data_IF_283606074068
#
_entry.id   IF_283606074068
#
_cell.length_a   1.000
_cell.length_b   1.000
_cell.length_c   1.000
_cell.angle_alpha   90.00
_cell.angle_beta   90.00
_cell.angle_gamma   90.00
#
_symmetry.space_group_name_H-M   'P 1'
#
loop_
_entity.id
_entity.type
_entity.pdbx_description
1 polymer ?
#
# COMPACT_ATOMS: atom_id res chain seq x y z
N UNK A 1 -22.73 64.59 30.26
CA UNK A 1 -23.82 64.13 29.28
C UNK A 1 -23.42 62.78 28.48
N UNK A 2 -24.43 61.70 28.65
CA UNK A 2 -24.71 60.57 28.40
C UNK A 2 -24.32 59.67 26.74
N UNK A 3 -23.50 59.24 26.94
CA UNK A 3 -24.13 57.96 25.51
C UNK A 3 -22.86 56.43 26.03
N UNK A 4 -23.69 56.02 26.69
CA UNK A 4 -23.27 53.90 26.98
C UNK A 4 -23.36 53.54 25.43
N UNK A 5 -22.11 53.06 24.77
CA UNK A 5 -21.93 52.10 24.00
C UNK A 5 -21.81 50.80 24.45
N UNK A 6 -22.79 50.06 24.40
CA UNK A 6 -22.84 48.63 24.73
C UNK A 6 -21.56 47.79 23.50
N UNK A 7 -20.88 47.43 23.95
CA UNK A 7 -20.17 46.21 23.25
C UNK A 7 -20.49 44.76 23.31
N UNK A 8 -21.30 44.72 22.23
CA UNK A 8 -21.57 42.85 21.88
C UNK A 8 -20.37 42.30 21.43
N UNK A 9 -20.55 41.09 22.38
CA UNK A 9 -19.23 40.41 22.17
C UNK A 9 -19.51 39.30 20.98
N UNK A 10 -19.04 39.49 19.67
CA UNK A 10 -19.09 38.25 19.45
C UNK A 10 -18.34 37.16 19.42
N UNK A 11 -18.64 36.32 20.06
CA UNK A 11 -18.32 35.08 19.98
C UNK A 11 -18.24 34.24 18.91
N UNK A 12 -17.00 33.98 18.40
CA UNK A 12 -16.52 33.82 17.08
C UNK A 12 -16.29 32.36 17.48
N UNK A 13 -17.40 31.23 16.89
CA UNK A 13 -17.14 29.98 17.31
C UNK A 13 -16.49 29.41 16.52
N UNK A 14 -15.20 28.81 16.84
CA UNK A 14 -14.25 28.22 16.01
C UNK A 14 -14.37 26.84 15.67
N UNK A 15 -15.22 26.57 14.93
CA UNK A 15 -16.06 25.74 14.38
C UNK A 15 -14.52 24.88 13.54
N UNK A 16 -14.12 23.54 14.40
CA UNK A 16 -12.93 22.57 13.77
C UNK A 16 -13.74 22.36 12.58
N UNK A 17 -13.11 22.60 11.77
CA UNK A 17 -12.42 21.76 10.35
C UNK A 17 -11.91 20.92 10.15
N UNK A 18 -11.55 19.42 11.14
CA UNK A 18 -11.08 18.75 11.05
C UNK A 18 -11.86 17.50 10.19
N UNK A 19 -12.03 17.31 9.30
CA UNK A 19 -11.52 16.23 8.29
C UNK A 19 -12.43 16.75 7.14
N UNK A 20 -11.37 17.23 6.16
CA UNK A 20 -11.48 17.14 4.68
C UNK A 20 -10.42 15.80 4.26
N UNK A 21 -11.55 14.81 5.13
CA UNK A 21 -11.08 13.46 4.23
C UNK A 21 -12.24 13.45 2.81
N UNK A 22 -11.13 14.00 1.89
CA UNK A 22 -11.47 14.21 0.27
C UNK A 22 -12.36 13.11 0.32
N UNK A 23 -13.83 13.52 0.15
CA UNK A 23 -14.74 12.52 -0.41
C UNK A 23 -14.63 12.36 -1.84
N UNK A 24 -13.64 11.90 -1.97
CA UNK A 24 -14.06 11.05 -3.76
C UNK A 24 -15.30 11.08 -3.73
N UNK A 25 -15.58 11.82 -4.60
CA UNK A 25 -17.61 11.70 -4.42
C UNK A 25 -17.40 10.42 -5.32
N UNK A 26 -18.18 9.41 -5.04
CA UNK A 26 -18.22 8.55 -5.51
C UNK A 26 -18.92 8.40 -7.13
N UNK A 27 -18.61 7.84 -8.07
CA UNK A 27 -18.65 8.30 -9.68
C UNK A 27 -19.91 8.27 -9.57
N UNK A 28 -20.43 9.11 -9.95
CA UNK A 28 -22.24 8.97 -10.53
C UNK A 28 -22.37 7.77 -11.49
N UNK A 29 -23.60 7.04 -11.10
CA UNK A 29 -23.83 5.82 -11.66
C UNK A 29 -23.63 5.79 -13.23
N UNK A 30 -23.95 7.15 -14.00
CA UNK A 30 -23.28 6.83 -14.95
C UNK A 30 -21.90 6.44 -15.35
N UNK A 31 -21.37 7.34 -14.61
CA UNK A 31 -19.82 7.60 -14.65
C UNK A 31 -18.71 6.12 -14.78
N UNK A 32 -19.44 5.42 -13.84
CA UNK A 32 -19.16 3.72 -13.54
C UNK A 32 -19.55 2.56 -14.71
N UNK A 33 -20.92 3.11 -14.84
CA UNK A 33 -21.35 2.30 -16.54
C UNK A 33 -20.11 2.11 -17.23
N UNK A 34 -19.91 3.59 -17.36
CA UNK A 34 -19.18 4.43 -18.89
C UNK A 34 -17.65 3.57 -18.44
N UNK A 35 -16.79 3.51 -17.24
CA UNK A 35 -15.53 3.04 -17.50
C UNK A 35 -15.51 1.25 -17.20
N UNK A 36 -16.61 0.68 -16.83
CA UNK A 36 -17.22 -0.78 -17.27
C UNK A 36 -17.21 -1.21 -18.52
N UNK A 37 -18.13 -0.61 -19.51
CA UNK A 37 -18.12 -0.75 -20.81
C UNK A 37 -16.73 -0.35 -21.25
N UNK A 38 -16.28 0.73 -21.11
CA UNK A 38 -14.66 0.70 -21.33
C UNK A 38 -13.33 -0.19 -21.12
N UNK A 39 -13.76 -1.21 -19.91
CA UNK A 39 -13.16 -1.89 -19.69
C UNK A 39 -13.04 -3.36 -20.19
N UNK A 40 -14.86 -3.94 -20.95
CA UNK A 40 -14.91 -4.56 -21.87
C UNK A 40 -14.66 -4.51 -23.00
N UNK A 41 -14.71 -3.44 -23.67
CA UNK A 41 -14.13 -3.06 -24.79
C UNK A 41 -12.41 -3.00 -25.20
N UNK A 42 -11.94 -3.09 -24.03
CA UNK A 42 -10.09 -2.88 -23.98
C UNK A 42 -10.03 -4.48 -23.98
N UNK A 43 -10.61 -5.46 -22.97
CA UNK A 43 -10.91 -6.52 -22.86
C UNK A 43 -10.79 -7.48 -24.08
N UNK A 44 -12.15 -7.23 -24.89
CA UNK A 44 -12.39 -7.43 -26.25
C UNK A 44 -11.69 -7.77 -26.80
N UNK A 45 -10.65 -6.27 -27.43
CA UNK A 45 -9.68 -6.36 -27.98
C UNK A 45 -8.79 -7.17 -27.94
N UNK A 46 -8.49 -7.54 -26.82
CA UNK A 46 -6.75 -7.88 -25.96
C UNK A 46 -7.02 -9.54 -26.28
N UNK A 47 -8.40 -10.26 -25.98
CA UNK A 47 -8.58 -11.15 -26.78
C UNK A 47 -8.63 -11.29 -28.23
N UNK A 48 -8.95 -10.55 -28.82
CA UNK A 48 -9.07 -10.94 -30.08
C UNK A 48 -7.26 -11.00 -30.89
N UNK A 49 -6.79 -9.79 -30.16
CA UNK A 49 -5.17 -9.59 -30.56
C UNK A 49 -4.36 -11.04 -29.65
N UNK A 50 -5.00 -11.91 -28.86
CA UNK A 50 -4.15 -12.89 -28.72
C UNK A 50 -4.34 -13.74 -29.45
N UNK A 51 -5.82 -14.08 -29.52
CA UNK A 51 -6.47 -14.63 -30.66
C UNK A 51 -5.61 -14.72 -32.53
N UNK A 52 -5.39 -13.33 -32.51
CA UNK A 52 -4.52 -13.59 -33.70
C UNK A 52 -3.14 -13.60 -33.46
N UNK A 53 -2.39 -13.29 -32.75
CA UNK A 53 -1.10 -13.09 -32.64
C UNK A 53 -0.14 -13.93 -31.52
N UNK A 54 -1.30 -14.53 -31.01
CA UNK A 54 -1.10 -15.09 -29.86
C UNK A 54 -0.40 -14.76 -28.34
N UNK A 55 0.14 -15.42 -27.71
CA UNK A 55 0.23 -14.48 -26.10
C UNK A 55 0.45 -15.31 -24.78
N UNK A 56 0.06 -14.45 -23.65
CA UNK A 56 -0.31 -15.21 -22.44
C UNK A 56 -1.88 -14.69 -21.62
N UNK A 57 -2.19 -15.69 -20.84
CA UNK A 57 -2.91 -15.45 -20.17
C UNK A 57 -2.25 -15.62 -18.39
N UNK A 58 -2.34 -14.52 -17.93
CA UNK A 58 -2.23 -15.29 -16.52
C UNK A 58 -3.44 -14.55 -15.47
N UNK A 59 -3.28 -15.61 -14.37
CA UNK A 59 -4.38 -15.33 -13.48
C UNK A 59 -3.69 -15.25 -12.03
N UNK A 60 -4.23 -14.05 -11.55
CA UNK A 60 -3.20 -13.33 -10.23
C UNK A 60 -4.96 -14.04 -9.07
N UNK A 61 -4.85 -14.17 -8.00
CA UNK A 61 -5.15 -14.14 -6.80
C UNK A 61 -4.90 -13.31 -5.98
N UNK A 62 -5.78 -12.45 -4.91
CA UNK A 62 -5.26 -11.76 -3.81
C UNK A 62 -5.45 -12.65 -2.43
N UNK A 63 -4.64 -12.23 -1.75
CA UNK A 63 -4.15 -13.14 -0.54
C UNK A 63 -5.31 -12.77 0.74
N UNK A 64 -5.97 -13.50 0.68
CA UNK A 64 -7.79 -13.01 0.60
C UNK A 64 -7.27 -13.64 3.34
N UNK A 65 -6.18 -14.55 3.00
CA UNK A 65 -6.06 -14.75 4.53
C UNK A 65 -5.41 -13.00 5.29
N UNK A 66 -3.82 -12.54 4.16
CA UNK A 66 -3.85 -11.57 5.10
C UNK A 66 -5.09 -10.51 4.93
N UNK A 67 -5.57 -10.45 4.19
CA UNK A 67 -6.74 -9.42 4.18
C UNK A 67 -7.50 -9.52 5.04
N UNK A 68 -8.02 -11.03 5.99
CA UNK A 68 -9.03 -10.88 7.00
C UNK A 68 -7.68 -10.17 8.24
N UNK A 69 -6.41 -10.47 8.09
CA UNK A 69 -5.45 -9.89 9.49
C UNK A 69 -5.57 -8.76 9.72
N UNK A 70 -5.20 -7.97 8.32
CA UNK A 70 -6.11 -6.85 8.35
C UNK A 70 -6.95 -5.87 8.57
N UNK A 71 -7.68 -6.69 8.41
CA UNK A 71 -9.07 -5.48 8.83
C UNK A 71 -9.40 -6.30 10.09
N UNK A 72 -8.94 -7.10 10.97
CA UNK A 72 -8.75 -7.22 12.66
C UNK A 72 -7.98 -6.37 13.07
N UNK A 73 -6.82 -6.20 12.44
CA UNK A 73 -5.78 -5.46 13.05
C UNK A 73 -6.16 -4.12 13.01
N UNK A 74 -6.44 -3.35 12.04
CA UNK A 74 -7.03 -1.74 11.46
C UNK A 74 -8.60 -1.97 12.26
N UNK A 75 -9.47 -2.71 13.19
CA UNK A 75 -10.25 -2.73 13.85
C UNK A 75 -9.83 -2.26 15.02
N UNK A 76 -8.60 -3.36 15.94
CA UNK A 76 -7.87 -3.40 16.95
C UNK A 76 -7.34 -1.99 16.92
N UNK A 77 -6.52 -0.92 16.06
CA UNK A 77 -6.41 0.19 15.64
C UNK A 77 -7.28 1.01 16.01
N UNK A 78 -8.76 0.77 15.37
CA UNK A 78 -9.76 2.12 15.90
C UNK A 78 -10.35 1.97 17.48
N UNK A 79 -10.36 0.72 17.31
CA UNK A 79 -10.69 0.98 18.85
C UNK A 79 -9.39 1.24 19.90
N UNK A 80 -8.56 0.96 19.74
CA UNK A 80 -7.55 1.35 20.50
C UNK A 80 -7.30 3.33 20.16
N UNK A 81 -7.47 3.61 19.47
CA UNK A 81 -7.78 5.19 18.70
C UNK A 81 -9.18 5.61 19.82
N UNK A 82 -9.76 5.55 19.44
CA UNK A 82 -11.36 5.60 20.01
C UNK A 82 -11.56 5.73 21.38
N UNK A 83 -10.63 4.82 22.55
CA UNK A 83 -10.60 5.01 23.87
C UNK A 83 -9.59 5.99 24.09
N UNK A 84 -8.59 5.94 23.44
CA UNK A 84 -7.40 6.81 23.63
C UNK A 84 -8.14 8.60 23.73
N UNK A 85 -8.80 8.76 22.43
CA UNK A 85 -8.98 10.21 21.95
C UNK A 85 -10.18 10.09 23.46
N UNK A 86 -10.94 9.31 23.39
CA UNK A 86 -12.26 9.03 24.49
C UNK A 86 -11.57 9.63 26.18
N UNK A 87 -10.20 9.34 26.32
CA UNK A 87 -10.04 9.15 27.50
C UNK A 87 -10.11 8.58 28.74
N UNK A 88 -10.76 7.43 28.11
CA UNK A 88 -11.71 6.12 28.24
C UNK A 88 -10.29 5.05 29.17
N UNK A 89 -10.43 4.82 30.16
CA UNK A 89 -9.85 3.60 31.08
C UNK A 89 -10.29 2.33 30.57
N UNK A 90 -9.15 1.57 30.11
CA UNK A 90 -9.14 0.17 29.39
C UNK A 90 -8.06 -0.69 29.96
N UNK A 91 -8.15 -1.88 29.99
CA UNK A 91 -7.41 -2.94 29.90
C UNK A 91 -7.70 -3.84 28.89
N UNK A 92 -6.54 -4.73 28.73
CA UNK A 92 -7.24 -6.13 27.93
C UNK A 92 -7.09 -6.23 26.60
N UNK A 93 -6.70 -4.88 25.37
CA UNK A 93 -6.68 -5.03 24.32
C UNK A 93 -6.25 -6.02 23.46
N UNK A 94 -6.48 -6.70 23.38
CA UNK A 94 -5.99 -7.77 22.04
C UNK A 94 -6.95 -8.34 20.92
N UNK A 95 -5.94 -8.90 19.88
CA UNK A 95 -6.77 -9.94 19.06
C UNK A 95 -6.55 -10.90 19.52
N UNK A 96 -7.78 -11.67 19.69
CA UNK A 96 -8.06 -13.09 19.74
C UNK A 96 -9.53 -13.80 19.08
N UNK A 97 -8.93 -15.26 18.48
CA UNK A 97 -9.85 -15.52 17.24
C UNK A 97 -10.53 -14.88 16.55
N UNK A 98 -9.59 -13.98 16.02
CA UNK A 98 -10.49 -13.31 14.52
C UNK A 98 -11.27 -11.95 14.96
N UNK A 99 -11.37 -11.48 16.22
CA UNK A 99 -12.04 -10.25 16.71
C UNK A 99 -10.99 -9.70 17.47
N UNK A 100 -11.67 -7.99 18.11
CA UNK A 100 -10.51 -7.90 18.82
C UNK A 100 -11.44 -7.44 20.40
N UNK A 101 -10.76 -8.13 21.61
CA UNK A 101 -11.12 -7.99 23.02
C UNK A 101 -11.19 -6.63 23.68
N UNK A 102 -11.70 -6.08 24.13
CA UNK A 102 -11.19 -5.12 25.11
C UNK A 102 -11.88 -4.69 26.37
N UNK A 103 -11.38 -4.18 27.31
CA UNK A 103 -12.04 -4.93 29.06
C UNK A 103 -12.05 -3.11 29.37
N UNK A 104 -13.59 -2.86 29.57
CA UNK A 104 -14.15 -1.62 30.27
C UNK A 104 -14.92 -1.21 31.34
N UNK A 105 -14.62 -0.80 32.15
CA UNK A 105 -15.37 -1.89 33.49
C UNK A 105 -16.80 -0.51 33.51
N UNK A 106 -16.71 0.89 32.97
CA UNK A 106 -18.00 1.80 33.00
C UNK A 106 -18.71 1.85 31.91
N UNK A 107 -20.27 1.42 32.05
CA UNK A 107 -20.76 0.79 31.20
C UNK A 107 -21.18 1.83 30.35
N UNK A 108 -21.10 3.44 30.52
CA UNK A 108 -21.56 4.47 29.75
C UNK A 108 -20.37 4.62 28.96
N UNK A 109 -19.11 4.13 29.27
CA UNK A 109 -17.42 4.55 28.02
C UNK A 109 -18.06 3.52 27.50
N UNK A 110 -18.83 2.04 28.30
CA UNK A 110 -18.55 1.33 26.62
C UNK A 110 -19.70 1.54 25.83
N UNK A 111 -20.86 1.75 26.07
CA UNK A 111 -22.21 2.59 25.38
C UNK A 111 -21.28 3.46 23.97
N UNK A 112 -20.49 4.55 24.94
CA UNK A 112 -20.07 5.78 23.96
C UNK A 112 -18.77 5.01 22.84
N UNK A 113 -17.91 3.97 23.06
CA UNK A 113 -16.94 3.05 22.55
C UNK A 113 -17.79 2.64 21.63
N UNK A 114 -18.72 1.69 22.06
CA UNK A 114 -19.81 1.17 20.80
C UNK A 114 -20.40 2.46 19.53
N UNK A 115 -20.92 3.31 20.45
CA UNK A 115 -21.54 3.84 19.37
C UNK A 115 -20.60 5.00 18.36
N UNK A 116 -19.30 4.84 18.69
CA UNK A 116 -18.22 5.46 17.48
C UNK A 116 -18.07 4.10 17.12
N UNK A 117 -17.53 2.90 17.14
CA UNK A 117 -16.90 1.93 16.44
C UNK A 117 -18.29 1.40 15.72
N UNK A 118 -19.45 1.09 15.91
CA UNK A 118 -20.09 0.34 15.38
C UNK A 118 -21.94 1.23 15.32
N UNK A 119 -21.66 2.70 14.91
CA UNK A 119 -23.04 2.96 14.37
C UNK A 119 -24.00 2.21 13.26
N UNK A 120 -25.13 2.50 13.73
CA UNK A 120 -25.98 1.77 12.96
C UNK A 120 -26.19 1.15 11.36
N UNK A 121 -25.45 2.42 10.66
CA UNK A 121 -25.04 2.25 8.85
C UNK A 121 -24.03 0.56 9.38
N UNK A 122 -23.23 0.35 10.00
CA UNK A 122 -21.51 -0.76 10.94
C UNK A 122 -22.30 -1.66 11.23
N UNK A 123 -23.54 -1.82 11.79
CA UNK A 123 -23.99 -2.93 12.05
C UNK A 123 -23.79 -4.34 11.60
N UNK A 124 -23.59 -4.36 9.87
CA UNK A 124 -23.81 -5.56 9.61
C UNK A 124 -22.05 -5.88 8.98
N UNK A 125 -21.20 -4.68 9.30
CA UNK A 125 -19.59 -5.33 9.25
C UNK A 125 -18.92 -5.80 10.31
N UNK A 126 -19.78 -4.96 11.80
CA UNK A 126 -18.76 -5.46 13.03
C UNK A 126 -19.79 -6.38 13.73
N UNK A 127 -19.70 -7.42 14.09
CA UNK A 127 -20.64 -7.73 15.58
C UNK A 127 -20.04 -7.73 16.82
N UNK A 128 -20.77 -7.42 17.46
CA UNK A 128 -20.61 -6.94 18.71
C UNK A 128 -21.14 -8.05 19.73
N UNK A 129 -20.19 -8.18 20.95
CA UNK A 129 -20.43 -9.39 22.45
C UNK A 129 -20.04 -8.35 23.45
N UNK A 130 -20.75 -7.80 24.33
CA UNK A 130 -20.67 -7.64 25.78
C UNK A 130 -21.08 -8.71 26.43
N UNK A 131 -20.00 -9.10 27.46
CA UNK A 131 -20.34 -9.59 28.31
C UNK A 131 -21.24 -9.27 30.04
N UNK A 132 -20.99 -8.30 29.84
CA UNK A 132 -21.50 -7.58 31.26
C UNK A 132 -20.85 -7.75 31.95
N UNK A 133 -19.75 -7.73 31.97
CA UNK A 133 -18.61 -7.76 32.93
C UNK A 133 -17.13 -6.73 32.76
N UNK A 134 -17.86 -6.21 31.70
CA UNK A 134 -16.75 -5.29 31.03
C UNK A 134 -15.91 -5.68 30.20
N UNK A 135 -16.11 -6.71 29.58
CA UNK A 135 -15.32 -7.29 28.06
C UNK A 135 -16.42 -6.83 26.81
N UNK A 136 -15.82 -6.47 26.03
CA UNK A 136 -16.50 -6.18 24.69
C UNK A 136 -15.62 -6.95 24.37
N UNK A 137 -16.17 -8.54 23.21
CA UNK A 137 -15.23 -8.50 21.95
C UNK A 137 -16.24 -7.76 20.77
N UNK A 138 -15.17 -7.27 19.83
CA UNK A 138 -15.42 -7.12 18.38
C UNK A 138 -14.85 -7.77 17.61
N UNK A 139 -15.86 -8.38 16.59
CA UNK A 139 -15.72 -9.01 15.42
C UNK A 139 -16.46 -9.10 13.76
N UNK A 140 -15.09 -8.42 13.00
CA UNK A 140 -15.47 -8.17 11.53
C UNK A 140 -16.16 -9.29 11.01
N UNK A 141 -17.58 -9.42 10.57
CA UNK A 141 -18.53 -10.05 9.77
C UNK A 141 -17.69 -10.37 8.18
N UNK A 142 -18.51 -11.60 7.63
CA UNK A 142 -17.94 -12.04 6.75
C UNK A 142 -18.18 -11.10 4.97
N UNK A 143 -19.86 -9.88 5.99
CA UNK A 143 -19.71 -9.16 5.03
C UNK A 143 -18.61 -8.01 4.52
N UNK A 144 -17.75 -8.09 5.81
CA UNK A 144 -16.74 -6.73 6.15
C UNK A 144 -15.55 -7.68 5.23
N UNK A 145 -15.41 -8.68 5.54
CA UNK A 145 -13.90 -9.47 4.72
C UNK A 145 -13.85 -9.46 4.00
N UNK A 146 -15.96 -9.69 2.62
CA UNK A 146 -16.02 -9.32 1.31
C UNK A 146 -16.24 -8.13 0.70
N UNK A 147 -16.44 -6.85 1.52
CA UNK A 147 -16.31 -5.55 0.99
C UNK A 147 -14.60 -5.25 1.02
N UNK A 148 -13.85 -5.93 1.89
CA UNK A 148 -12.42 -5.04 2.16
C UNK A 148 -11.58 -5.99 0.84
N UNK A 149 -12.06 -7.71 0.75
CA UNK A 149 -11.35 -8.62 -0.54
C UNK A 149 -11.87 -7.70 -1.74
N UNK A 150 -13.15 -7.00 -2.01
CA UNK A 150 -13.51 -6.69 -3.20
C UNK A 150 -12.59 -5.03 -3.77
N UNK A 151 -12.21 -4.25 -2.16
CA UNK A 151 -11.38 -3.61 -2.86
C UNK A 151 -10.20 -3.28 -2.79
N UNK A 152 -9.17 -4.39 -2.49
CA UNK A 152 -8.30 -5.06 -2.41
C UNK A 152 -8.41 -5.33 -4.03
N UNK A 153 -9.01 -6.57 -4.65
CA UNK A 153 -8.88 -7.12 -5.95
C UNK A 153 -9.22 -5.44 -7.16
N UNK A 154 -9.90 -4.82 -6.86
CA UNK A 154 -9.76 -2.89 -7.54
C UNK A 154 -9.29 -2.09 -7.49
N UNK A 155 -8.61 -2.17 -6.38
CA UNK A 155 -7.26 -0.82 -6.08
C UNK A 155 -5.61 -1.80 -6.89
N UNK A 156 -6.08 -3.31 -6.69
CA UNK A 156 -4.82 -4.01 -7.12
C UNK A 156 -5.16 -4.23 -8.58
N UNK A 157 -5.70 -4.38 -9.40
CA UNK A 157 -6.50 -4.56 -10.78
C UNK A 157 -6.08 -3.11 -11.36
N UNK A 158 -6.31 -1.93 -11.16
CA UNK A 158 -5.72 -0.60 -11.09
C UNK A 158 -4.68 -0.49 -11.11
N UNK A 159 -3.89 -0.84 -10.44
CA UNK A 159 -2.18 -1.12 -10.20
C UNK A 159 -1.62 -2.25 -10.85
N UNK A 160 -1.87 -2.88 -11.53
CA UNK A 160 -1.70 -3.59 -12.40
C UNK A 160 -2.13 -3.00 -13.87
N UNK A 161 -3.17 -2.59 -13.93
CA UNK A 161 -3.60 -1.47 -15.61
C UNK A 161 -2.33 -0.68 -16.03
N UNK A 162 -2.00 0.43 -14.27
CA UNK A 162 -1.05 0.90 -14.74
C UNK A 162 0.34 0.41 -14.99
N UNK A 163 0.89 -0.64 -14.03
CA UNK A 163 2.03 -0.97 -14.49
C UNK A 163 2.33 -1.80 -16.02
N UNK A 164 0.92 -2.31 -16.74
CA UNK A 164 0.78 -2.65 -17.91
C UNK A 164 1.21 -1.49 -18.79
N UNK A 165 0.51 -0.43 -18.58
CA UNK A 165 0.16 0.70 -19.18
C UNK A 165 1.70 1.39 -19.41
N UNK A 166 2.40 1.35 -18.64
CA UNK A 166 4.06 1.86 -18.02
C UNK A 166 4.97 1.04 -18.61
N UNK A 167 4.58 -0.43 -19.36
CA UNK A 167 4.86 -1.24 -19.50
C UNK A 167 5.72 -0.95 -21.43
N UNK A 168 6.39 -1.81 -21.95
CA UNK A 168 6.20 -1.81 -23.38
C UNK A 168 5.15 -2.94 -23.96
N UNK A 169 4.51 -3.39 -22.92
CA UNK A 169 3.52 -4.64 -23.21
C UNK A 169 2.00 -3.56 -23.95
N UNK A 170 2.18 -4.20 -25.17
CA UNK A 170 0.74 -2.97 -25.88
C UNK A 170 -0.30 -4.14 -26.29
N UNK A 171 -1.64 -3.66 -26.22
CA UNK A 171 -2.73 -4.30 -26.20
C UNK A 171 -3.25 -5.30 -24.90
N UNK A 172 -2.27 -5.25 -23.42
CA UNK A 172 -2.39 -5.76 -22.69
C UNK A 172 -3.99 -5.40 -22.14
N UNK A 173 -4.51 -6.08 -21.63
CA UNK A 173 -5.80 -5.71 -20.61
C UNK A 173 -5.77 -6.52 -19.31
N UNK A 174 -6.11 -6.37 -18.12
CA UNK A 174 -6.55 -6.95 -17.01
C UNK A 174 -8.24 -6.37 -16.60
N UNK A 175 -8.73 -7.45 -16.00
CA UNK A 175 -10.02 -7.72 -15.61
C UNK A 175 -10.13 -8.31 -14.26
N UNK A 176 -10.88 -8.06 -12.92
CA UNK A 176 -11.34 -8.65 -12.00
C UNK A 176 -12.19 -10.25 -12.17
N UNK A 177 -11.66 -11.30 -12.27
CA UNK A 177 -12.28 -12.59 -11.95
C UNK A 177 -12.66 -13.25 -11.23
N UNK A 178 -14.45 -12.88 -10.46
CA UNK A 178 -14.72 -13.60 -9.44
C UNK A 178 -14.22 -12.90 -8.07
N UNK A 179 -14.61 -13.01 -6.91
CA UNK A 179 -14.30 -11.79 -5.93
C UNK A 179 -12.81 -11.91 -5.28
N UNK A 180 -12.14 -12.81 -5.74
CA UNK A 180 -10.68 -12.73 -4.72
C UNK A 180 -9.05 -12.73 -6.30
N UNK A 181 -9.74 -12.54 -7.62
CA UNK A 181 -8.94 -12.75 -8.68
C UNK A 181 -8.80 -11.89 -9.64
N UNK A 182 -7.80 -12.03 -10.31
CA UNK A 182 -7.57 -10.62 -11.73
C UNK A 182 -7.21 -11.18 -12.52
N UNK A 183 -7.68 -11.84 -13.74
CA UNK A 183 -7.28 -12.05 -15.27
C UNK A 183 -6.46 -11.01 -15.92
N UNK A 184 -5.27 -11.12 -16.47
CA UNK A 184 -4.41 -10.21 -17.24
C UNK A 184 -3.86 -11.43 -18.60
N UNK A 185 -4.88 -10.52 -19.91
CA UNK A 185 -4.26 -10.81 -21.24
C UNK A 185 -3.10 -10.32 -21.69
N UNK A 186 -2.47 -10.83 -22.26
CA UNK A 186 -0.50 -10.17 -23.08
C UNK A 186 -0.77 -10.75 -24.21
N UNK A 187 -1.31 -10.13 -25.47
CA UNK A 187 -1.67 -10.30 -26.54
C UNK A 187 0.51 -10.22 -26.78
N UNK A 188 0.53 -11.27 -27.49
CA UNK A 188 2.48 -11.12 -27.90
C UNK A 188 3.55 -11.91 -27.39
N UNK A 189 3.10 -11.65 -25.87
CA UNK A 189 4.13 -12.06 -24.72
C UNK A 189 3.80 -13.90 -24.87
N UNK A 190 5.08 -14.03 -24.67
CA UNK A 190 5.44 -15.57 -24.62
C UNK A 190 6.36 -15.70 -23.22
N UNK A 191 6.56 -15.22 -22.97
CA UNK A 191 7.56 -14.84 -21.21
C UNK A 191 6.70 -14.91 -20.39
N UNK A 192 5.34 -15.77 -19.91
CA UNK A 192 4.37 -15.32 -18.84
C UNK A 192 4.74 -14.97 -17.22
N UNK A 193 6.42 -15.82 -17.20
CA UNK A 193 6.84 -16.21 -15.72
C UNK A 193 7.38 -14.49 -15.09
N UNK A 194 8.34 -14.01 -16.85
CA UNK A 194 8.77 -12.53 -16.15
C UNK A 194 7.75 -11.81 -16.13
N UNK A 195 6.81 -11.80 -16.85
CA UNK A 195 5.81 -10.56 -16.38
C UNK A 195 4.99 -10.67 -14.96
N UNK A 196 4.51 -12.19 -15.01
CA UNK A 196 3.76 -12.47 -13.96
C UNK A 196 4.72 -11.74 -12.44
N UNK A 197 6.00 -12.15 -12.50
CA UNK A 197 6.90 -11.90 -11.40
C UNK A 197 6.94 -10.29 -11.39
N UNK A 198 6.82 -9.66 -12.34
CA UNK A 198 7.25 -8.22 -12.70
C UNK A 198 5.72 -7.80 -11.90
N UNK A 199 4.34 -8.19 -12.35
CA UNK A 199 3.21 -7.80 -11.85
C UNK A 199 3.04 -7.82 -10.34
N UNK A 200 3.64 -8.61 -9.74
CA UNK A 200 2.99 -9.42 -8.68
C UNK A 200 4.09 -8.56 -7.73
N UNK A 201 5.18 -8.09 -7.61
CA UNK A 201 5.65 -7.52 -7.41
C UNK A 201 5.15 -6.16 -6.69
N UNK A 202 5.24 -5.87 -4.49
CA UNK A 202 4.29 -5.50 -4.04
C UNK A 202 4.82 -3.83 -4.65
N UNK A 203 5.71 -3.81 -4.65
CA UNK A 203 6.62 -2.32 -4.95
C UNK A 203 6.83 -1.71 -3.89
N UNK A 204 6.26 -2.11 -2.34
CA UNK A 204 6.65 -0.93 -1.66
C UNK A 204 8.01 -0.52 -1.50
N UNK A 205 7.88 1.02 -1.30
CA UNK A 205 9.45 1.61 -1.04
C UNK A 205 9.11 2.09 0.42
N UNK A 206 10.38 1.71 0.92
CA UNK A 206 9.90 2.68 2.36
C UNK A 206 12.01 3.12 2.71
N UNK A 207 11.47 4.46 3.20
CA UNK A 207 12.73 4.82 3.86
C UNK A 207 13.64 4.84 5.08
N UNK A 208 14.32 4.18 5.51
CA UNK A 208 14.50 3.80 7.33
C UNK A 208 15.72 4.25 7.30
N UNK A 209 15.95 4.10 8.55
CA UNK A 209 17.20 4.62 9.06
C UNK A 209 17.92 3.14 9.96
N UNK A 210 19.13 3.03 9.25
CA UNK A 210 19.97 2.01 9.85
C UNK A 210 20.16 2.20 11.02
N UNK A 211 20.24 0.92 12.54
CA UNK A 211 20.43 0.79 13.53
C UNK A 211 21.79 0.54 13.51
N UNK A 212 22.73 1.18 13.97
CA UNK A 212 24.18 1.27 13.90
C UNK A 212 24.25 0.96 15.68
N UNK A 213 23.54 0.69 16.41
CA UNK A 213 23.26 -0.06 17.80
C UNK A 213 23.64 -1.67 18.00
N UNK A 214 23.83 -1.95 16.49
CA UNK A 214 23.81 -3.36 16.54
C UNK A 214 24.54 -3.59 15.24
N UNK A 215 25.30 -4.51 15.44
CA UNK A 215 26.74 -5.24 14.75
C UNK A 215 25.28 -6.06 13.88
N UNK A 216 25.72 -5.99 12.44
CA UNK A 216 25.05 -6.54 11.28
C UNK A 216 25.69 -8.02 11.09
N UNK A 217 27.03 -8.46 11.59
CA UNK A 217 27.35 -9.29 11.14
C UNK A 217 27.21 -10.61 13.10
N UNK A 218 26.39 -10.16 13.75
CA UNK A 218 26.12 -10.64 15.12
C UNK A 218 24.73 -10.56 14.84
N UNK A 219 23.98 -10.06 14.15
CA UNK A 219 22.45 -9.44 14.70
C UNK A 219 21.50 -11.12 14.48
N UNK A 220 22.25 -11.73 13.40
CA UNK A 220 21.67 -13.25 13.36
C UNK A 220 21.90 -13.89 14.46
N UNK A 221 22.90 -13.98 15.42
CA UNK A 221 23.31 -14.81 16.78
C UNK A 221 22.31 -14.30 18.12
N UNK A 222 21.95 -13.04 18.05
CA UNK A 222 21.78 -12.18 19.25
C UNK A 222 20.51 -11.59 19.23
N UNK A 223 19.31 -11.50 20.05
CA UNK A 223 17.98 -10.67 20.36
C UNK A 223 18.20 -9.33 19.65
N UNK A 224 17.34 -9.09 18.74
CA UNK A 224 17.28 -7.71 18.18
C UNK A 224 16.41 -6.83 19.47
N UNK A 225 17.19 -5.89 19.14
CA UNK A 225 16.26 -4.96 19.99
C UNK A 225 15.13 -4.29 19.28
N UNK A 226 14.30 -3.94 20.77
CA UNK A 226 12.64 -4.09 20.11
C UNK A 226 12.27 -2.76 19.04
N UNK A 227 11.79 -3.04 17.31
CA UNK A 227 11.97 -1.70 17.02
C UNK A 227 13.14 -1.96 15.87
N UNK A 228 13.88 -2.78 15.50
CA UNK A 228 14.85 -3.23 14.87
C UNK A 228 14.17 -4.68 14.02
N UNK A 229 14.82 -4.74 12.61
CA UNK A 229 14.54 -5.96 11.83
C UNK A 229 15.74 -6.22 10.72
N UNK A 230 15.67 -7.55 10.48
CA UNK A 230 16.86 -7.96 9.72
C UNK A 230 16.08 -7.38 8.24
N UNK A 231 17.15 -6.79 7.48
CA UNK A 231 16.27 -6.85 5.95
C UNK A 231 18.40 -7.09 4.81
N UNK A 232 18.24 -8.01 3.63
CA UNK A 232 19.46 -8.00 3.52
C UNK A 232 19.21 -7.38 1.77
N UNK A 233 20.37 -6.75 1.64
CA UNK A 233 20.68 -6.29 0.20
C UNK A 233 20.64 -6.73 -0.70
N UNK A 234 19.62 -6.29 -1.98
CA UNK A 234 19.19 -6.73 -3.10
C UNK A 234 20.47 -7.52 -4.16
N UNK A 235 21.42 -7.17 -3.88
CA UNK A 235 22.45 -7.34 -4.86
C UNK A 235 23.61 -8.19 -4.01
N UNK A 236 24.11 -7.48 -3.11
CA UNK A 236 25.15 -8.41 -2.28
C UNK A 236 24.80 -9.23 -1.27
N UNK A 237 23.16 -8.99 -0.75
CA UNK A 237 22.79 -10.35 0.30
C UNK A 237 23.08 -10.11 1.51
N UNK A 238 24.56 -9.01 2.08
CA UNK A 238 24.47 -8.68 3.15
C UNK A 238 23.12 -8.05 4.20
N UNK A 239 23.49 -8.11 5.19
CA UNK A 239 22.90 -8.35 5.87
C UNK A 239 22.76 -6.34 6.58
N UNK A 240 21.10 -6.14 6.69
CA UNK A 240 21.46 -4.75 7.14
C UNK A 240 20.46 -4.59 8.13
N UNK A 241 20.61 -4.01 9.64
CA UNK A 241 19.43 -4.16 10.44
C UNK A 241 18.93 -2.57 10.51
N UNK A 242 17.92 -2.71 10.50
CA UNK A 242 17.16 -1.13 10.05
C UNK A 242 15.91 -1.21 11.51
N UNK A 243 15.64 -0.07 11.16
CA UNK A 243 14.37 0.35 11.95
C UNK A 243 13.00 0.32 11.48
N UNK A 244 12.24 -0.17 12.11
CA UNK A 244 11.08 -0.48 11.67
C UNK A 244 10.26 0.53 11.09
N UNK A 245 10.35 2.08 11.85
CA UNK A 245 10.15 3.33 11.86
C UNK A 245 9.76 3.31 10.44
N UNK A 246 9.34 3.83 9.86
CA UNK A 246 9.45 4.45 8.40
C UNK A 246 9.66 5.65 8.20
N UNK A 247 10.37 6.01 8.01
CA UNK A 247 10.87 7.80 7.64
C UNK A 247 10.28 8.52 6.60
N UNK A 248 9.72 7.96 5.47
CA UNK A 248 9.02 8.94 4.35
C UNK A 248 8.70 7.04 3.77
N UNK A 249 7.19 7.29 3.02
CA UNK A 249 6.57 5.89 2.71
C UNK A 249 6.62 6.11 1.14
N UNK A 250 6.83 5.22 0.48
CA UNK A 250 6.36 5.11 -0.94
C UNK A 250 5.14 6.35 -1.88
N UNK A 251 4.38 5.95 -1.50
CA UNK A 251 3.11 6.85 -1.66
C UNK A 251 3.56 8.24 -1.59
N UNK A 252 4.44 9.05 -0.77
CA UNK A 252 5.02 10.20 -0.73
C UNK A 252 5.94 10.72 -2.30
N UNK A 253 5.70 9.42 -3.10
CA UNK A 253 6.46 9.62 -4.34
C UNK A 253 5.71 9.78 -5.63
N UNK A 254 6.01 10.88 -6.13
CA UNK A 254 5.42 11.31 -7.62
C UNK A 254 6.33 10.76 -8.96
N UNK A 255 7.19 10.60 -8.81
CA UNK A 255 7.91 10.47 -10.11
C UNK A 255 9.11 9.47 -9.55
N UNK A 256 9.58 8.87 -10.67
CA UNK A 256 10.45 8.02 -10.75
C UNK A 256 10.80 7.82 -12.23
N UNK A 257 12.77 7.61 -12.48
CA UNK A 257 12.50 7.79 -13.91
C UNK A 257 14.22 7.01 -13.88
N UNK A 258 14.14 6.25 -14.88
CA UNK A 258 15.15 5.38 -14.97
C UNK A 258 16.56 5.62 -15.68
N UNK A 259 18.12 5.64 -15.28
CA UNK A 259 19.28 6.68 -15.67
C UNK A 259 20.68 5.65 -15.46
N UNK A 260 21.47 6.40 -15.94
CA UNK A 260 23.04 6.17 -16.22
C UNK A 260 23.28 7.06 -15.15
N UNK A 261 24.44 6.62 -14.40
CA UNK A 261 24.80 7.62 -13.36
C UNK A 261 26.02 7.75 -14.52
N UNK A 262 26.45 9.15 -14.42
CA UNK A 262 27.13 9.86 -15.23
C UNK A 262 28.71 9.39 -14.81
N UNK A 263 28.69 9.68 -13.33
CA UNK A 263 30.56 9.31 -13.09
C UNK A 263 30.80 7.60 -12.80
N UNK A 264 30.00 6.90 -12.07
CA UNK A 264 29.71 5.64 -11.93
C UNK A 264 29.34 4.84 -13.41
N UNK A 265 28.47 4.80 -14.17
CA UNK A 265 28.03 4.42 -15.47
C UNK A 265 27.45 3.02 -15.03
N UNK A 266 26.59 3.19 -13.86
CA UNK A 266 26.08 1.97 -13.36
C UNK A 266 24.24 2.51 -13.79
N UNK A 267 23.67 1.34 -13.93
CA UNK A 267 22.49 1.94 -13.94
C UNK A 267 21.61 2.76 -12.37
N UNK A 268 20.68 3.61 -12.41
CA UNK A 268 20.21 4.18 -11.30
C UNK A 268 18.87 4.33 -11.36
N UNK A 269 18.27 4.52 -10.78
CA UNK A 269 16.67 5.15 -10.63
C UNK A 269 16.61 6.46 -10.03
N UNK A 270 16.03 7.86 -10.21
CA UNK A 270 15.79 8.67 -9.82
C UNK A 270 14.21 8.90 -9.27
N UNK A 271 13.77 9.20 -8.19
CA UNK A 271 13.14 9.89 -7.36
C UNK A 271 12.80 11.39 -7.45
N UNK A 272 11.35 11.65 -7.17
CA UNK A 272 10.68 12.25 -6.28
C UNK A 272 9.65 12.74 -5.42
N UNK A 273 9.62 13.27 -4.49
CA UNK A 273 8.67 13.55 -3.39
C UNK A 273 7.58 14.14 -3.49
N UNK A 274 6.23 14.26 -3.38
CA UNK A 274 4.96 15.51 -3.33
C UNK A 274 5.98 16.18 -2.09
N UNK A 275 5.15 17.19 -2.08
CA UNK A 275 5.22 18.61 -0.71
C UNK A 275 5.13 17.54 0.46
N UNK A 276 5.10 16.70 0.84
CA UNK A 276 4.35 15.98 2.18
C UNK A 276 5.83 15.24 2.05
N UNK A 277 5.99 14.55 1.65
CA UNK A 277 7.30 13.76 1.69
C UNK A 277 8.60 14.41 1.82
N UNK A 278 9.07 15.72 0.90
CA UNK A 278 9.97 16.55 0.63
C UNK A 278 10.40 17.46 2.44
N UNK A 279 9.21 18.00 2.86
CA UNK A 279 9.34 18.01 4.18
C UNK A 279 9.55 16.89 5.27
N UNK A 280 8.75 15.61 5.35
CA UNK A 280 9.40 14.69 5.83
C UNK A 280 11.19 14.28 5.79
N UNK A 281 11.24 13.94 4.36
CA UNK A 281 12.49 13.54 4.08
C UNK A 281 13.75 14.81 4.40
N UNK A 282 13.44 15.98 4.62
CA UNK A 282 14.14 16.99 4.93
C UNK A 282 14.14 17.28 6.72
N UNK A 283 12.78 17.26 7.29
CA UNK A 283 13.73 17.24 8.50
C UNK A 283 14.25 15.80 9.08
N UNK A 284 13.66 15.09 8.64
CA UNK A 284 14.67 13.48 9.34
C UNK A 284 15.97 13.71 9.04
N UNK A 285 16.57 13.70 7.45
CA UNK A 285 17.73 14.06 7.39
C UNK A 285 18.55 15.26 7.76
N UNK A 286 17.83 15.87 8.48
CA UNK A 286 18.41 17.00 9.14
C UNK A 286 18.62 16.54 10.60
N UNK A 287 17.76 15.89 11.09
CA UNK A 287 18.22 15.45 12.76
C UNK A 287 18.88 14.49 12.13
N UNK A 288 19.47 13.42 11.68
CA UNK A 288 20.39 12.04 11.07
C UNK A 288 21.70 12.36 10.65
N UNK A 289 22.30 13.85 10.24
CA UNK A 289 23.31 13.72 9.78
C UNK A 289 24.70 13.05 10.20
N UNK A 290 25.52 11.97 9.50
CA UNK A 290 26.37 11.16 9.96
C UNK A 290 25.47 9.68 10.03
N UNK A 291 24.46 9.51 10.24
CA UNK A 291 23.77 8.26 10.42
C UNK A 291 23.66 8.02 9.09
N UNK A 292 23.62 6.65 8.84
CA UNK A 292 23.02 5.74 7.35
C UNK A 292 21.46 5.82 7.43
N UNK A 293 21.17 5.48 6.53
CA UNK A 293 19.84 5.16 5.96
C UNK A 293 19.74 4.41 5.11
N UNK A 294 18.89 4.02 4.82
CA UNK A 294 18.47 2.05 3.63
C UNK A 294 16.88 2.81 2.53
N UNK A 295 17.10 2.52 1.28
CA UNK A 295 16.17 2.45 0.84
C UNK A 295 15.38 1.24 0.82
N UNK A 296 14.27 0.65 1.02
CA UNK A 296 13.91 -0.43 1.26
C UNK A 296 12.71 -0.79 0.26
N UNK A 297 13.11 -1.54 -0.35
CA UNK A 297 11.67 -1.99 -1.62
C UNK A 297 11.59 -3.67 -1.40
N UNK A 298 10.30 -3.93 -1.22
CA UNK A 298 9.79 -5.16 -0.88
C UNK A 298 10.60 -5.76 -0.26
N UNK A 299 10.96 -5.16 1.38
CA UNK A 299 11.76 -6.19 2.42
C UNK A 299 13.23 -6.37 2.03
N UNK A 300 13.54 -5.72 1.08
CA UNK A 300 15.16 -5.78 0.63
C UNK A 300 15.68 -4.47 0.70
N UNK A 301 17.15 -4.16 1.10
CA UNK A 301 18.03 -3.17 0.71
C UNK A 301 18.34 -2.82 -0.34
N UNK A 302 17.48 -1.76 -0.96
CA UNK A 302 18.14 -1.68 -2.43
C UNK A 302 19.08 -0.45 -2.30
N UNK A 303 19.52 -0.22 -1.32
CA UNK A 303 20.86 0.98 -1.21
C UNK A 303 20.69 1.48 0.03
N UNK A 304 21.97 1.77 0.54
CA UNK A 304 22.41 2.49 1.62
C UNK A 304 23.11 3.51 2.00
N UNK A 305 23.45 4.72 2.10
CA UNK A 305 24.05 5.61 1.97
C UNK A 305 23.96 6.41 3.61
N UNK A 306 24.95 6.95 3.70
CA UNK A 306 25.63 8.22 4.75
C UNK A 306 24.93 9.56 4.20
N UNK A 307 23.95 9.56 5.44
CA UNK A 307 23.24 11.33 5.48
C UNK A 307 24.42 11.93 5.69
N UNK A 308 24.66 12.75 4.93
CA UNK A 308 26.07 13.69 4.35
C UNK A 308 25.26 15.28 4.79
N UNK A 309 24.41 15.77 4.70
CA UNK A 309 23.47 16.65 5.00
C UNK A 309 21.95 16.48 4.58
N UNK A 310 21.45 17.79 5.18
CA UNK A 310 20.24 17.63 5.22
C UNK A 310 19.59 17.65 3.55
N UNK A 311 18.34 16.97 2.80
CA UNK A 311 18.08 16.85 1.78
C UNK A 311 16.85 17.66 1.64
N UNK A 312 16.83 18.56 1.35
CA UNK A 312 15.47 19.63 1.19
C UNK A 312 15.23 19.73 -0.78
N UNK A 313 15.60 19.06 -1.26
CA UNK A 313 15.53 19.00 -2.41
C UNK A 313 14.33 18.24 -2.72
N UNK A 314 13.70 17.08 -2.18
CA UNK A 314 12.90 16.02 -2.08
C UNK A 314 12.98 15.61 -3.38
N UNK A 315 14.50 15.16 -3.79
CA UNK A 315 15.07 13.86 -4.96
C UNK A 315 15.70 13.12 -4.18
N UNK A 316 15.70 12.17 -5.26
CA UNK A 316 17.28 11.16 -4.65
C UNK A 316 17.85 10.42 -5.79
N UNK A 317 18.52 9.40 -5.83
CA UNK A 317 18.89 8.55 -6.97
C UNK A 317 19.49 7.12 -5.79
N UNK A 318 18.35 6.18 -6.48
CA UNK A 318 18.42 4.88 -5.66
C UNK A 318 19.89 4.41 -7.16
N UNK A 319 20.81 4.03 -6.05
CA UNK A 319 21.71 3.21 -6.83
C UNK A 319 22.73 1.64 -6.33
N UNK A 320 23.03 0.77 -7.13
CA UNK A 320 22.87 -0.20 -6.63
C UNK A 320 22.24 -1.14 -7.82
N UNK A 321 21.35 -0.74 -8.78
CA UNK A 321 20.85 -1.45 -9.46
C UNK A 321 21.52 -2.00 -10.12
N UNK A 322 21.21 -3.40 -11.04
CA UNK A 322 22.18 -4.35 -11.68
C UNK A 322 22.39 -3.94 -13.34
N UNK A 323 21.50 -3.52 -13.92
CA UNK A 323 20.35 -3.71 -15.18
C UNK A 323 19.82 -2.51 -15.66
N UNK A 324 20.15 -1.53 -16.43
CA UNK A 324 18.68 -0.88 -17.21
C UNK A 324 17.53 -1.26 -16.96
N UNK A 325 17.08 -2.71 -17.62
CA UNK A 325 16.45 -3.45 -17.05
C UNK A 325 15.83 -3.45 -15.93
N UNK A 326 16.41 -3.61 -14.73
CA UNK A 326 15.79 -3.97 -13.48
C UNK A 326 15.74 -1.92 -12.95
N UNK A 327 16.43 -1.04 -13.27
CA UNK A 327 16.17 0.30 -13.14
C UNK A 327 14.89 0.53 -13.73
N UNK A 328 14.61 0.47 -15.17
CA UNK A 328 13.29 0.39 -15.77
C UNK A 328 12.10 0.40 -14.79
N UNK A 329 12.49 -1.60 -13.84
CA UNK A 329 11.26 -1.81 -13.41
C UNK A 329 11.20 -1.62 -12.23
N UNK A 330 12.49 -1.02 -11.49
CA UNK A 330 12.13 -0.28 -10.13
C UNK A 330 11.05 1.34 -10.68
N UNK A 331 11.76 1.67 -11.14
CA UNK A 331 11.16 3.04 -11.62
C UNK A 331 9.59 3.04 -11.83
N UNK A 332 9.20 1.86 -12.89
CA UNK A 332 7.73 1.88 -13.28
C UNK A 332 7.09 1.55 -11.85
N UNK A 333 7.38 0.63 -10.62
CA UNK A 333 6.94 -0.10 -9.95
C UNK A 333 6.57 1.53 -8.16
N UNK A 334 7.77 2.25 -8.68
CA UNK A 334 7.74 3.10 -8.13
C UNK A 334 6.58 4.24 -8.67
N UNK A 335 6.66 4.74 -10.11
CA UNK A 335 5.83 4.91 -10.17
C UNK A 335 4.14 4.95 -10.17
N UNK A 336 4.14 3.38 -10.18
CA UNK A 336 2.89 2.61 -10.41
C UNK A 336 1.97 2.33 -8.47
N UNK A 337 3.24 3.03 -7.85
CA UNK A 337 2.91 2.51 -6.47
C UNK A 337 3.06 1.09 -5.74
N UNK A 338 2.79 0.83 -4.53
CA UNK A 338 2.50 -0.21 -3.93
C UNK A 338 1.48 -1.32 -4.20
N UNK A 339 1.52 -2.53 -4.27
CA UNK A 339 0.24 -2.91 -4.56
C UNK A 339 -0.24 -3.06 -2.88
N UNK A 340 -2.07 -2.96 -2.84
CA UNK A 340 -2.30 -3.10 -1.35
C UNK A 340 -2.53 -4.42 -1.11
N UNK A 341 -2.56 -5.65 -1.86
CA UNK A 341 -2.67 -6.63 -1.73
C UNK A 341 -1.50 -7.66 -1.72
N UNK A 342 -1.17 -8.77 -1.43
CA UNK A 342 -0.31 -9.78 -1.79
C UNK A 342 -1.33 -9.94 -3.33
N UNK A 343 -0.53 -10.56 -4.50
CA UNK A 343 -0.96 -11.21 -5.51
C UNK A 343 -0.14 -12.35 -5.37
N UNK A 344 -0.76 -13.64 -5.79
CA UNK A 344 0.15 -15.18 -6.46
C UNK A 344 -0.82 -14.97 -7.41
N UNK A 345 0.35 -15.98 -8.30
CA UNK A 345 -0.01 -16.54 -9.40
C UNK A 345 -0.44 -17.86 -9.34
N UNK A 346 -2.00 -18.31 -9.76
CA UNK A 346 -2.70 -19.18 -10.15
C UNK A 346 -2.62 -19.92 -11.09
N UNK A 347 -2.49 -19.30 -12.43
CA UNK A 347 -2.45 -20.31 -13.16
C UNK A 347 -1.74 -19.01 -14.43
N UNK A 348 -0.90 -19.53 -15.51
CA UNK A 348 -0.31 -18.54 -16.66
C UNK A 348 -0.35 -20.02 -17.51
N UNK A 349 -0.63 -19.34 -18.98
CA UNK A 349 -0.77 -20.39 -20.23
C UNK A 349 0.18 -19.47 -21.11
N UNK A 350 0.50 -19.87 -22.01
CA UNK A 350 0.89 -19.57 -23.26
C UNK A 350 -0.31 -19.92 -24.24
N UNK A 351 -0.93 -19.16 -25.08
CA UNK A 351 -1.82 -18.98 -26.20
C UNK A 351 -1.00 -19.20 -27.51
N UNK A 352 -1.32 -20.01 -28.08
CA UNK A 352 -0.77 -20.09 -29.22
C UNK A 352 -2.26 -19.37 -30.47
N UNK A 353 -1.42 -18.64 -31.33
CA UNK A 353 -2.26 -18.19 -32.53
C UNK A 353 -2.84 -18.98 -33.12
N UNK A 354 -4.59 -18.79 -33.59
CA UNK A 354 -5.36 -19.63 -33.74
C UNK A 354 -4.90 -19.31 -35.33
N UNK A 355 -4.49 -20.50 -35.53
CA UNK A 355 -4.34 -20.37 -37.51
C UNK A 355 -5.38 -20.02 -38.09
N UNK A 356 -5.45 -19.37 -39.03
CA UNK A 356 -6.49 -19.02 -40.34
C UNK A 356 -6.91 -20.59 -40.79
N UNK A 357 -8.13 -21.18 -40.37
CA UNK A 357 -8.44 -21.86 -41.00
C UNK A 357 -9.43 -21.28 -41.95
N UNK A 358 -8.57 -20.54 -43.16
CA UNK A 358 -9.23 -20.25 -44.10
C UNK A 358 -8.02 -20.12 -45.45
N UNK A 359 -7.70 -21.37 -45.76
CA UNK A 359 -7.11 -20.91 -46.97
C UNK A 359 -7.44 -23.01 -47.62
N UNK A 360 -7.96 -22.97 -47.88
CA UNK A 360 -8.76 -24.47 -48.53
C UNK A 360 -9.88 -23.79 -49.59
#
# INVERSE_FOLDING_TARGET
MNARGKTTGLFLAFMLASAACSAIAAPRSDDALAVDKMRAAIAANAEQALAKQGGSKILFKVDAAASREAVVTELRDDVYRTVREGRIPFSGLAIRDGGVEIRIADAKDRQRVLGKLVPPTAAETIGVTDSGDGLIRLTPTETSFAARLRELVTQSSEMIDQRLRNSAIRDASEQPDGVDRIRVLLPGVRDPERVSAMLSKRGRVTFRLIDVSVIAALAQKNPLPPGSEILRDFKTKDIHVVLKDVAVEGDDLIDASPGIDPQSKQPIASFRFNGRGTRRFAAITQENVGRPFAIVFDDQVLSSSIIREPIVGGSGLISGIVTIEDANNVAMLLRSGALPGRLSVVDQQVVEPVANAAKQ
#
